data_IF_034992866336
#
_entry.id   IF_034992866336
#
_cell.length_a   1.000
_cell.length_b   1.000
_cell.length_c   1.000
_cell.angle_alpha   90.00
_cell.angle_beta   90.00
_cell.angle_gamma   90.00
#
_symmetry.space_group_name_H-M   'P 1'
#
loop_
_entity.id
_entity.type
_entity.pdbx_description
1 polymer ?
#
# COMPACT_ATOMS: atom_id res chain seq x y z
N UNK A 1 15.47 -15.43 -9.64
CA UNK A 1 16.15 -14.16 -9.53
C UNK A 1 16.97 -13.83 -8.66
N UNK A 2 16.35 -13.78 -7.11
CA UNK A 2 17.44 -13.29 -6.11
C UNK A 2 18.53 -14.29 -5.80
N UNK A 3 18.45 -15.76 -6.37
CA UNK A 3 19.41 -16.66 -6.42
C UNK A 3 20.48 -16.00 -7.34
N UNK A 4 20.07 -15.74 -8.85
CA UNK A 4 20.99 -14.78 -9.72
C UNK A 4 21.90 -13.60 -9.54
N UNK A 5 21.26 -13.08 -8.42
CA UNK A 5 21.85 -12.10 -7.52
C UNK A 5 22.74 -12.78 -6.41
N UNK A 6 23.07 -13.71 -6.06
CA UNK A 6 23.68 -14.12 -5.42
C UNK A 6 23.12 -14.22 -3.83
N UNK A 7 21.66 -13.80 -3.79
CA UNK A 7 20.80 -13.61 -2.90
C UNK A 7 19.84 -14.80 -1.96
N UNK A 8 20.04 -14.88 -0.26
CA UNK A 8 19.35 -15.60 0.01
C UNK A 8 18.48 -15.05 0.77
N UNK A 9 16.94 -14.82 -0.04
CA UNK A 9 15.87 -14.05 0.63
C UNK A 9 14.59 -14.75 1.36
N UNK A 10 14.49 -15.10 2.48
CA UNK A 10 13.43 -15.36 3.51
C UNK A 10 12.40 -14.22 3.53
N UNK A 11 11.06 -14.57 3.16
CA UNK A 11 9.84 -13.41 3.16
C UNK A 11 9.07 -13.72 4.21
N UNK A 12 9.00 -12.82 5.35
CA UNK A 12 7.87 -13.16 6.82
C UNK A 12 6.88 -12.16 6.13
N UNK A 13 5.16 -12.48 6.43
CA UNK A 13 4.26 -12.19 6.07
C UNK A 13 4.21 -10.97 7.42
N UNK A 14 4.21 -9.76 6.79
CA UNK A 14 3.66 -8.46 7.46
C UNK A 14 2.38 -8.43 8.15
N UNK A 15 2.08 -7.30 9.21
CA UNK A 15 0.72 -7.67 9.77
C UNK A 15 0.50 -6.12 9.69
N UNK A 16 0.50 -5.50 8.12
CA UNK A 16 0.10 -4.02 8.24
C UNK A 16 1.44 -3.14 7.83
N UNK A 17 1.68 -1.81 7.47
CA UNK A 17 2.20 -0.91 6.94
C UNK A 17 2.95 -0.43 8.41
N UNK A 18 2.08 -0.36 9.75
CA UNK A 18 2.36 0.65 10.73
C UNK A 18 3.19 -0.25 11.72
N UNK A 19 2.91 -1.39 11.09
CA UNK A 19 3.88 -2.64 12.11
C UNK A 19 4.90 -3.15 11.44
N UNK A 20 5.02 -3.14 10.14
CA UNK A 20 6.52 -3.11 9.21
C UNK A 20 7.55 -2.07 9.26
N UNK A 21 7.23 -1.40 9.43
CA UNK A 21 8.21 0.19 9.50
C UNK A 21 9.03 0.00 10.53
N UNK A 22 8.22 0.08 11.98
CA UNK A 22 9.72 -0.40 13.05
C UNK A 22 10.46 -1.42 13.13
N UNK A 23 9.99 -2.36 12.36
CA UNK A 23 10.67 -3.83 12.28
C UNK A 23 11.61 -3.51 11.51
N UNK A 24 11.82 -2.69 10.05
CA UNK A 24 12.55 -2.45 9.39
C UNK A 24 13.71 -1.39 9.90
N UNK A 25 12.93 -0.40 10.74
CA UNK A 25 14.43 0.76 11.10
C UNK A 25 14.90 0.69 12.30
N UNK A 26 14.83 -0.73 12.81
CA UNK A 26 15.15 -1.39 14.28
C UNK A 26 16.29 -2.34 13.21
N UNK A 27 16.18 -2.51 12.25
CA UNK A 27 17.01 -3.83 11.88
C UNK A 27 16.58 -5.17 12.27
N UNK A 28 15.46 -5.70 12.15
CA UNK A 28 14.94 -6.83 12.72
C UNK A 28 15.00 -7.47 11.24
N UNK A 29 14.74 -6.81 10.01
CA UNK A 29 14.37 -6.54 8.96
C UNK A 29 15.01 -6.07 8.03
N UNK A 30 15.90 -6.78 7.25
CA UNK A 30 16.57 -6.06 6.70
C UNK A 30 15.92 -4.81 5.43
N UNK A 31 14.96 -5.62 4.46
CA UNK A 31 13.76 -4.82 3.96
C UNK A 31 12.44 -5.09 4.31
N UNK A 32 11.59 -4.11 3.68
CA UNK A 32 9.94 -4.68 4.08
C UNK A 32 9.52 -3.71 3.22
N UNK A 33 8.03 -4.27 2.72
CA UNK A 33 7.02 -3.61 1.89
C UNK A 33 5.85 -2.66 2.75
N UNK A 34 5.82 -1.52 2.88
CA UNK A 34 4.98 -0.43 3.43
C UNK A 34 4.47 0.68 2.87
N UNK A 35 3.79 1.38 3.30
CA UNK A 35 3.13 2.73 2.52
C UNK A 35 4.24 3.88 3.26
N UNK A 36 4.35 4.33 2.20
CA UNK A 36 5.77 5.74 2.22
C UNK A 36 4.73 6.97 3.00
N UNK A 37 3.51 6.88 3.23
CA UNK A 37 3.21 8.02 3.85
C UNK A 37 2.95 7.56 5.29
N UNK A 38 2.78 6.64 5.65
CA UNK A 38 3.55 5.79 7.46
C UNK A 38 4.83 6.12 7.54
N UNK A 39 5.58 5.87 6.47
CA UNK A 39 7.29 5.96 6.77
C UNK A 39 7.69 7.53 7.44
N UNK A 40 6.97 8.44 6.42
CA UNK A 40 6.89 10.04 6.57
C UNK A 40 6.33 10.05 7.94
N UNK A 41 5.16 10.07 8.43
CA UNK A 41 4.62 9.94 9.79
C UNK A 41 6.10 9.64 10.99
N UNK A 42 6.38 8.36 10.19
CA UNK A 42 7.46 7.76 11.49
C UNK A 42 8.94 8.47 11.60
N UNK A 43 9.26 8.94 10.74
CA UNK A 43 10.09 9.71 11.04
C UNK A 43 10.04 11.39 11.03
N UNK A 44 8.73 11.37 11.01
CA UNK A 44 8.68 13.11 11.53
C UNK A 44 8.02 13.04 13.26
N UNK A 45 8.19 11.83 13.20
CA UNK A 45 7.73 11.75 14.93
C UNK A 45 9.21 11.57 15.66
N UNK A 46 10.14 10.60 14.45
CA UNK A 46 11.63 10.53 15.20
C UNK A 46 12.42 10.35 14.64
N UNK A 47 13.38 11.80 14.14
CA UNK A 47 13.90 11.63 12.27
C UNK A 47 15.52 10.92 12.75
N UNK A 48 15.55 10.23 13.48
CA UNK A 48 17.01 9.21 14.26
C UNK A 48 16.31 7.90 13.42
N UNK A 49 15.32 7.86 13.08
CA UNK A 49 15.30 6.16 12.51
C UNK A 49 16.10 5.87 11.02
N UNK A 50 15.95 4.25 11.37
CA UNK A 50 16.96 4.13 10.46
C UNK A 50 16.12 3.69 9.18
N UNK A 51 15.50 4.08 8.63
CA UNK A 51 14.47 3.32 7.56
C UNK A 51 14.11 3.96 6.29
N UNK A 52 14.53 4.19 5.06
CA UNK A 52 13.97 4.46 3.37
C UNK A 52 13.33 3.34 2.81
N UNK A 53 12.35 4.29 1.92
CA UNK A 53 11.74 3.77 0.92
C UNK A 53 13.10 3.94 -0.30
N UNK A 54 13.52 2.64 -1.24
CA UNK A 54 14.14 2.65 -2.47
C UNK A 54 13.78 2.10 -3.79
N UNK A 55 12.31 1.71 -3.62
CA UNK A 55 11.60 1.31 -4.76
C UNK A 55 9.93 1.34 -4.66
N UNK A 56 9.71 2.50 -5.40
CA UNK A 56 8.09 2.65 -5.46
C UNK A 56 7.41 1.80 -6.30
N UNK A 57 6.26 0.72 -5.58
CA UNK A 57 5.71 -0.09 -6.05
C UNK A 57 4.52 0.38 -6.10
N UNK A 58 3.49 1.11 -5.32
CA UNK A 58 2.50 1.68 -6.12
C UNK A 58 2.48 3.03 -5.89
N UNK A 59 2.85 3.72 -7.52
CA UNK A 59 2.99 5.32 -7.93
C UNK A 59 1.42 5.63 -7.38
N UNK A 60 -0.33 5.02 -7.55
CA UNK A 60 -1.26 5.57 -7.42
C UNK A 60 -1.43 4.45 -6.11
N UNK A 61 -1.88 5.33 -5.05
CA UNK A 61 -2.63 4.29 -3.57
C UNK A 61 -3.73 3.98 -4.21
N UNK A 62 -3.72 2.73 -3.68
CA UNK A 62 -5.63 2.07 -3.62
C UNK A 62 -6.27 2.36 -2.21
N UNK A 63 -5.34 3.59 -1.49
CA UNK A 63 -6.19 3.19 0.13
C UNK A 63 -8.02 3.34 -0.39
N UNK A 64 -8.88 3.06 0.66
CA UNK A 64 -10.21 3.10 0.43
C UNK A 64 -10.64 2.93 1.50
N UNK A 65 -12.31 3.49 1.31
CA UNK A 65 -13.31 2.70 2.51
C UNK A 65 -13.81 1.82 1.20
N UNK A 66 -14.35 0.73 1.42
CA UNK A 66 -15.08 -0.26 0.75
C UNK A 66 -16.44 -0.16 2.12
N UNK A 67 -17.53 -0.09 1.22
CA UNK A 67 -18.82 -0.26 2.25
C UNK A 67 -19.66 -1.32 1.22
N UNK A 68 -21.15 -1.22 1.44
CA UNK A 68 -22.05 -2.20 0.93
C UNK A 68 -23.11 -0.73 0.68
N UNK A 69 -23.69 -1.10 -0.54
CA UNK A 69 -24.53 0.05 -1.16
C UNK A 69 -26.34 -0.55 -0.54
N UNK A 70 -26.63 -1.39 0.25
CA UNK A 70 -27.59 -1.63 0.56
C UNK A 70 -27.04 -1.23 2.10
N UNK A 71 -26.16 -1.36 2.86
CA UNK A 71 -26.01 -0.26 4.41
C UNK A 71 -26.21 1.24 3.80
N UNK A 72 -26.31 1.63 2.95
CA UNK A 72 -26.28 3.13 2.58
C UNK A 72 -25.15 3.35 2.03
N UNK A 73 -23.76 2.83 2.09
CA UNK A 73 -22.26 3.44 1.34
C UNK A 73 -22.72 3.98 -0.23
N UNK A 74 -22.05 4.77 -0.56
CA UNK A 74 -22.26 4.99 -2.01
C UNK A 74 -20.66 5.33 -2.24
N UNK A 75 -20.18 5.44 -3.85
CA UNK A 75 -18.79 6.33 -3.63
C UNK A 75 -18.71 7.43 -3.56
N UNK A 76 -19.85 8.22 -2.93
CA UNK A 76 -19.77 10.21 -2.15
C UNK A 76 -18.83 9.54 -0.79
N UNK A 77 -17.97 10.14 -0.48
CA UNK A 77 -17.37 10.05 1.06
C UNK A 77 -18.15 10.37 1.86
N UNK A 78 -19.06 11.44 1.69
CA UNK A 78 -19.90 11.54 2.87
C UNK A 78 -20.83 10.81 3.34
N UNK A 79 -21.11 9.27 2.34
CA UNK A 79 -22.12 8.11 2.53
C UNK A 79 -21.72 7.53 3.65
N UNK A 80 -20.63 8.02 4.50
CA UNK A 80 -19.85 7.54 5.48
C UNK A 80 -20.36 8.23 6.84
N UNK A 81 -20.99 9.54 6.81
CA UNK A 81 -21.08 9.78 8.12
C UNK A 81 -22.23 9.62 9.04
N UNK A 82 -22.25 9.29 9.96
CA UNK A 82 -22.93 8.89 10.92
C UNK A 82 -23.11 6.96 11.02
N UNK A 83 -21.49 6.48 10.32
CA UNK A 83 -21.60 5.40 10.11
C UNK A 83 -20.71 4.25 10.78
N UNK A 84 -20.30 3.06 11.04
CA UNK A 84 -19.61 2.14 12.07
C UNK A 84 -18.98 1.86 10.92
N UNK A 85 -17.47 2.25 11.12
CA UNK A 85 -16.50 1.96 9.92
C UNK A 85 -15.40 0.92 11.14
N UNK A 86 -15.33 -0.23 10.19
CA UNK A 86 -14.69 -1.58 10.25
C UNK A 86 -13.03 -0.52 10.06
N UNK A 87 -12.21 -1.03 10.99
CA UNK A 87 -10.75 -0.16 11.07
C UNK A 87 -9.22 -0.93 11.85
N UNK A 88 -8.61 -2.15 10.94
CA UNK A 88 -7.37 -2.34 11.11
C UNK A 88 -6.57 -1.87 11.57
N UNK A 89 -6.56 -1.65 13.08
CA UNK A 89 -4.79 -0.51 13.62
C UNK A 89 -3.47 -0.40 12.80
N UNK A 90 -3.25 -1.82 12.57
CA UNK A 90 -2.05 -1.44 11.41
C UNK A 90 -1.94 -0.82 10.17
N UNK A 91 -3.43 -0.95 9.24
CA UNK A 91 -3.73 -0.80 8.07
C UNK A 91 -3.43 0.54 7.44
N UNK A 92 -2.41 0.54 6.37
CA UNK A 92 -2.09 1.56 5.43
C UNK A 92 -3.17 2.73 5.11
N UNK A 93 -4.26 2.57 4.94
CA UNK A 93 -5.68 2.86 4.31
C UNK A 93 -6.01 3.65 5.42
N UNK A 94 -6.41 2.84 6.97
CA UNK A 94 -6.80 3.82 8.26
C UNK A 94 -5.60 4.90 8.70
N UNK A 95 -4.33 4.52 8.67
CA UNK A 95 -3.46 5.24 8.96
C UNK A 95 -3.59 7.03 7.95
N UNK A 96 -4.48 7.00 6.90
CA UNK A 96 -5.02 7.85 6.22
C UNK A 96 -5.63 8.70 6.44
N UNK A 97 -6.65 8.04 7.34
CA UNK A 97 -7.99 8.38 7.44
C UNK A 97 -8.43 10.03 8.32
N UNK A 98 -7.07 10.66 8.74
CA UNK A 98 -6.76 11.83 9.42
C UNK A 98 -7.18 12.91 8.37
N UNK A 99 -5.67 12.23 7.67
CA UNK A 99 -6.02 13.51 5.93
C UNK A 99 -7.06 13.26 5.27
N UNK A 100 -7.44 11.84 4.64
CA UNK A 100 -8.48 11.94 3.68
C UNK A 100 -10.37 12.89 4.30
N UNK A 101 -10.40 12.64 5.54
CA UNK A 101 -11.56 13.04 6.15
C UNK A 101 -11.44 14.62 5.99
N UNK A 102 -10.38 14.82 6.21
CA UNK A 102 -10.60 16.58 6.41
C UNK A 102 -10.22 16.94 4.60
N UNK A 103 -9.33 16.32 3.94
CA UNK A 103 -9.64 16.45 2.38
C UNK A 103 -10.71 16.47 1.68
N UNK A 104 -11.40 15.37 1.92
CA UNK A 104 -13.22 15.12 1.36
C UNK A 104 -14.59 16.07 2.18
N UNK A 105 -14.00 16.14 3.70
CA UNK A 105 -15.20 17.65 3.66
C UNK A 105 -16.03 16.43 5.16
N UNK A 106 -15.51 15.24 5.46
CA UNK A 106 -16.67 14.56 6.06
C UNK A 106 -16.27 14.81 7.43
N UNK A 107 -17.69 14.61 8.00
CA UNK A 107 -18.19 14.99 9.23
C UNK A 107 -18.21 13.90 10.14
N UNK A 108 -16.69 13.53 10.93
CA UNK A 108 -16.59 12.06 11.61
C UNK A 108 -17.07 12.83 13.06
N UNK A 109 -18.15 13.43 13.48
CA UNK A 109 -18.59 13.75 14.54
C UNK A 109 -19.46 12.72 15.24
N UNK A 110 -20.32 12.01 14.36
CA UNK A 110 -21.06 11.12 13.96
C UNK A 110 -20.62 9.32 13.77
N UNK A 111 -19.49 8.96 13.45
CA UNK A 111 -18.55 7.93 12.80
C UNK A 111 -18.11 7.20 14.04
N UNK A 112 -19.07 6.19 14.02
CA UNK A 112 -17.96 5.12 15.03
C UNK A 112 -16.74 4.39 14.60
N UNK A 113 -15.79 4.12 14.64
CA UNK A 113 -14.68 3.78 14.79
C UNK A 113 -14.55 2.15 15.53
N UNK A 114 -14.64 0.96 14.52
CA UNK A 114 -14.58 -0.67 15.08
C UNK A 114 -13.14 -0.82 15.21
N UNK A 115 -12.29 -1.15 16.68
CA UNK A 115 -10.91 -2.04 15.69
C UNK A 115 -11.08 -3.05 15.64
N UNK A 116 -10.59 -3.63 14.21
CA UNK A 116 -11.19 -4.79 13.81
C UNK A 116 -9.64 -5.22 13.08
N UNK A 117 -9.58 -7.11 13.39
CA UNK A 117 -8.28 -7.43 13.10
C UNK A 117 -8.20 -8.01 11.38
N UNK A 118 -7.19 -8.22 10.36
CA UNK A 118 -7.74 -8.04 9.37
C UNK A 118 -8.44 -9.68 8.76
N UNK A 119 -8.61 -10.57 9.29
CA UNK A 119 -9.15 -11.88 9.07
C UNK A 119 -10.80 -11.69 9.45
N UNK A 120 -11.01 -10.84 10.24
CA UNK A 120 -12.37 -10.49 10.44
C UNK A 120 -13.10 -9.44 9.46
N UNK A 121 -12.08 -8.31 8.77
CA UNK A 121 -12.76 -7.04 8.45
C UNK A 121 -13.81 -7.58 7.31
N UNK A 122 -13.69 -8.24 6.50
CA UNK A 122 -14.45 -8.70 5.16
C UNK A 122 -15.55 -9.73 5.86
N UNK A 123 -15.72 -10.39 6.65
CA UNK A 123 -16.83 -11.03 7.15
C UNK A 123 -17.93 -10.02 8.33
N UNK A 124 -16.80 -9.28 8.79
CA UNK A 124 -17.97 -8.31 9.62
C UNK A 124 -18.75 -7.57 8.52
N UNK A 125 -18.01 -7.06 7.92
CA UNK A 125 -18.64 -6.03 6.42
C UNK A 125 -20.07 -7.20 5.66
N UNK A 126 -19.70 -8.05 5.38
CA UNK A 126 -20.40 -9.20 4.75
C UNK A 126 -21.84 -9.23 5.56
N UNK A 127 -21.61 -9.65 7.08
CA UNK A 127 -22.39 -9.98 7.81
C UNK A 127 -23.84 -8.71 8.21
N UNK A 128 -22.68 -7.25 7.81
CA UNK A 128 -23.95 -5.87 8.43
C UNK A 128 -22.85 -5.55 9.42
N UNK A 129 -21.85 -6.21 9.96
CA UNK A 129 -22.03 -5.75 11.44
C UNK A 129 -21.22 -4.26 11.78
N UNK A 130 -20.56 -3.55 10.41
CA UNK A 130 -19.54 -2.59 10.01
C UNK A 130 -20.63 -2.33 9.03
N UNK A 131 -20.79 -1.08 8.67
CA UNK A 131 -21.23 -0.41 7.37
C UNK A 131 -20.25 -0.38 5.95
N UNK A 132 -18.96 0.02 6.37
CA UNK A 132 -17.73 -0.21 5.79
C UNK A 132 -16.21 -0.38 6.18
N UNK A 133 -15.82 -0.71 5.68
CA UNK A 133 -14.34 -1.27 6.02
C UNK A 133 -12.90 -0.09 5.03
N UNK A 134 -11.81 -0.20 6.16
CA UNK A 134 -10.63 0.51 5.57
C UNK A 134 -9.85 -1.01 4.67
N UNK A 135 -9.28 -0.13 3.79
CA UNK A 135 -8.47 -1.58 3.01
C UNK A 135 -8.01 -0.99 1.71
N UNK A 136 -7.57 -1.78 0.73
CA UNK A 136 -6.72 -1.54 -0.29
C UNK A 136 -7.91 -2.07 -1.23
N UNK A 137 -8.74 -1.61 -2.14
CA UNK A 137 -10.00 -1.47 -2.92
C UNK A 137 -9.81 -3.13 -3.38
N UNK A 138 -8.47 -3.42 -4.02
CA UNK A 138 -8.79 -4.74 -4.90
C UNK A 138 -8.58 -6.03 -3.42
N UNK A 139 -8.09 -5.44 -2.99
CA UNK A 139 -8.02 -6.81 -1.80
C UNK A 139 -9.73 -6.82 -1.25
N UNK A 140 -9.99 -5.78 -1.00
CA UNK A 140 -11.54 -5.94 -0.07
C UNK A 140 -12.73 -6.38 -0.67
N UNK A 141 -12.74 -5.73 -1.82
CA UNK A 141 -13.44 -6.45 -3.28
C UNK A 141 -13.64 -7.63 -3.47
N UNK A 142 -12.37 -8.14 -3.80
CA UNK A 142 -12.62 -9.67 -4.50
C UNK A 142 -12.45 -10.62 -2.73
N UNK A 143 -12.30 -10.17 -1.96
CA UNK A 143 -12.43 -10.50 -0.48
C UNK A 143 -13.92 -11.07 -0.25
N UNK A 144 -14.62 -9.48 -0.64
CA UNK A 144 -16.21 -9.86 -0.40
C UNK A 144 -16.94 -10.57 -1.40
N UNK A 145 -16.70 -10.33 -2.51
CA UNK A 145 -16.97 -11.43 -3.26
C UNK A 145 -17.05 -12.54 -3.27
N UNK A 146 -15.95 -13.09 -2.61
CA UNK A 146 -15.51 -14.48 -2.50
C UNK A 146 -16.08 -14.96 -1.45
N UNK A 147 -16.91 -14.07 -0.20
CA UNK A 147 -17.80 -14.34 0.90
C UNK A 147 -19.02 -14.08 0.38
N UNK A 148 -19.88 -14.12 -1.09
CA UNK A 148 -20.67 -14.15 -1.13
C UNK A 148 -21.44 -12.51 -1.60
N UNK A 149 -20.94 -11.49 -1.36
CA UNK A 149 -21.31 -10.19 -1.07
C UNK A 149 -21.53 -9.79 -3.03
N UNK A 150 -23.17 -9.29 -3.35
CA UNK A 150 -22.80 -8.92 -5.05
C UNK A 150 -22.27 -8.37 -5.38
N UNK A 151 -21.08 -8.08 -6.15
CA UNK A 151 -20.12 -7.14 -6.70
C UNK A 151 -21.20 -5.67 -7.17
N UNK A 152 -22.67 -6.12 -7.64
CA UNK A 152 -23.36 -4.46 -7.71
C UNK A 152 -23.43 -4.07 -6.22
N UNK A 153 -23.96 -4.87 -4.65
CA UNK A 153 -23.79 -4.01 -3.59
C UNK A 153 -22.55 -3.53 -3.40
N UNK A 154 -21.31 -3.81 -3.62
CA UNK A 154 -20.51 -3.02 -3.32
C UNK A 154 -19.83 -1.36 -3.88
N UNK A 155 -19.82 -0.73 -2.97
CA UNK A 155 -19.23 0.66 -2.93
C UNK A 155 -17.52 0.96 -2.62
N UNK A 156 -17.03 1.45 -3.73
CA UNK A 156 -15.56 1.81 -3.43
C UNK A 156 -15.88 2.91 -3.57
N UNK A 157 -14.66 3.95 -2.01
CA UNK A 157 -14.42 5.29 -2.00
C UNK A 157 -12.49 5.33 -2.13
N UNK A 158 -12.70 5.11 -3.72
CA UNK A 158 -11.13 5.87 -3.27
C UNK A 158 -10.76 7.05 -3.20
N UNK A 159 -9.64 7.11 -2.15
CA UNK A 159 -9.03 8.61 -1.54
C UNK A 159 -8.62 9.10 -2.43
N UNK A 160 -7.83 8.54 -3.49
CA UNK A 160 -7.10 9.72 -4.46
C UNK A 160 -7.75 9.90 -5.12
N UNK A 161 -9.27 9.52 -5.62
CA UNK A 161 -10.49 10.34 -6.64
C UNK A 161 -11.03 11.30 -5.78
N UNK A 162 -10.83 11.37 -4.63
CA UNK A 162 -11.48 12.35 -3.34
C UNK A 162 -10.53 13.69 -3.21
N UNK A 163 -9.01 13.69 -3.73
CA UNK A 163 -8.27 15.16 -3.88
C UNK A 163 -7.12 14.30 -2.25
N UNK A 164 -7.21 13.25 -2.13
CA UNK A 164 -5.61 12.75 -1.83
C UNK A 164 -4.96 12.04 -2.31
N UNK A 165 -3.95 12.85 -2.97
CA UNK A 165 -3.43 12.26 -3.99
C UNK A 165 -1.99 12.28 -3.18
N UNK A 166 -1.55 10.80 -2.59
CA UNK A 166 -0.72 10.38 -2.25
C UNK A 166 0.52 8.93 -3.45
N UNK A 167 1.40 8.98 -2.59
CA UNK A 167 2.08 7.61 -2.86
C UNK A 167 1.50 6.56 -2.11
N UNK A 168 2.09 5.40 -2.89
CA UNK A 168 1.06 3.91 -1.72
C UNK A 168 2.41 3.50 -1.05
N UNK A 169 2.37 2.04 -1.57
CA UNK A 169 3.29 1.37 -1.03
C UNK A 169 4.95 1.09 -1.77
N UNK A 170 5.80 0.75 -0.72
CA UNK A 170 6.84 1.29 -1.54
C UNK A 170 8.00 -0.10 -0.95
N UNK A 171 9.04 -0.82 -1.38
CA UNK A 171 10.33 -1.30 -0.60
C UNK A 171 11.12 -0.40 0.28
N UNK A 172 11.00 -0.68 1.29
CA UNK A 172 11.51 -0.12 2.48
C UNK A 172 12.90 -0.95 3.03
N UNK A 173 14.43 -0.27 2.97
CA UNK A 173 15.04 -0.71 3.82
C UNK A 173 15.31 -0.19 4.88
N UNK A 174 16.36 -0.93 5.78
CA UNK A 174 17.35 -0.39 6.81
C UNK A 174 18.00 0.48 6.25
N UNK A 175 18.59 1.54 6.91
CA UNK A 175 19.76 2.67 6.23
C UNK A 175 20.80 2.10 6.43
N UNK A 176 21.53 1.57 8.09
CA UNK A 176 22.49 0.92 8.36
C UNK A 176 22.71 -0.63 7.49
N UNK A 177 21.80 -1.36 7.07
CA UNK A 177 21.75 -2.18 6.50
C UNK A 177 22.65 -2.03 4.79
N UNK A 178 21.85 -0.70 4.49
CA UNK A 178 21.91 -0.16 2.58
C UNK A 178 23.29 0.34 2.67
N UNK A 179 23.70 0.81 3.57
CA UNK A 179 25.24 1.62 3.41
C UNK A 179 26.10 0.46 3.80
N UNK A 180 25.88 -0.54 3.96
CA UNK A 180 26.70 -1.91 4.50
C UNK A 180 27.18 -2.89 3.14
N UNK A 181 25.56 -2.81 2.90
CA UNK A 181 25.70 -3.35 2.03
C UNK A 181 24.66 -3.58 0.53
N UNK A 182 25.17 -2.34 -0.41
CA UNK A 182 24.62 -1.63 -1.36
C UNK A 182 24.54 -2.43 -2.63
N UNK A 183 25.26 -3.36 -2.72
CA UNK A 183 25.21 -4.50 -3.95
C UNK A 183 23.89 -5.15 -3.67
N UNK A 184 23.86 -5.58 -2.62
CA UNK A 184 22.93 -6.58 -2.11
C UNK A 184 21.55 -5.59 -2.25
N UNK A 185 21.67 -4.92 -2.03
CA UNK A 185 20.22 -4.04 -1.86
C UNK A 185 19.72 -3.97 -3.43
N UNK A 186 21.11 -3.39 -4.42
CA UNK A 186 20.48 -3.04 -5.67
C UNK A 186 20.02 -4.31 -6.22
N UNK A 187 21.22 -5.29 -5.93
CA UNK A 187 20.72 -6.90 -6.57
C UNK A 187 19.49 -7.58 -6.37
N UNK A 188 18.91 -7.37 -5.08
CA UNK A 188 17.28 -6.89 -4.63
C UNK A 188 16.48 -6.67 -5.48
N UNK A 189 16.56 -5.01 -5.85
CA UNK A 189 15.91 -4.36 -6.22
C UNK A 189 16.15 -4.67 -7.89
N UNK A 190 16.67 -4.97 -8.23
CA UNK A 190 16.89 -5.62 -9.96
C UNK A 190 16.11 -7.15 -9.74
N UNK A 191 15.75 -8.24 -8.73
CA UNK A 191 15.84 -9.20 -9.27
C UNK A 191 13.71 -8.96 -8.55
N UNK A 192 13.33 -8.19 -7.89
CA UNK A 192 12.24 -7.81 -8.04
C UNK A 192 11.82 -6.94 -9.11
N UNK A 193 12.39 -6.02 -9.88
CA UNK A 193 11.79 -5.19 -11.33
C UNK A 193 11.54 -6.52 -12.05
N UNK A 194 12.56 -7.48 -11.80
CA UNK A 194 12.39 -9.11 -13.19
C UNK A 194 11.01 -9.49 -12.84
N UNK A 195 11.16 -9.89 -11.64
CA UNK A 195 9.43 -10.75 -10.71
C UNK A 195 8.50 -9.68 -11.61
N UNK A 196 8.37 -8.50 -11.51
CA UNK A 196 7.71 -7.89 -11.26
C UNK A 196 7.26 -8.08 -13.08
N UNK A 197 7.68 -7.66 -13.52
CA UNK A 197 7.83 -7.89 -15.26
C UNK A 197 7.13 -9.22 -15.82
N UNK A 198 7.83 -10.43 -14.95
CA UNK A 198 7.06 -11.45 -15.00
C UNK A 198 5.24 -11.39 -15.14
N UNK A 199 5.12 -11.11 -13.76
CA UNK A 199 3.89 -11.14 -13.22
C UNK A 199 2.93 -9.90 -13.74
N UNK A 200 3.96 -9.03 -14.48
CA UNK A 200 2.59 -8.34 -15.61
C UNK A 200 2.40 -8.92 -17.05
N UNK A 201 3.74 -9.24 -17.28
CA UNK A 201 3.49 -10.07 -18.59
C UNK A 201 2.23 -11.48 -18.59
N UNK A 202 2.31 -12.24 -17.27
CA UNK A 202 1.67 -13.34 -17.03
C UNK A 202 0.96 -12.84 -15.79
N UNK A 203 -0.01 -12.21 -15.38
CA UNK A 203 -0.90 -12.34 -13.98
C UNK A 203 -0.72 -13.90 -13.59
N UNK A 204 -1.57 -14.57 -14.82
CA UNK A 204 -1.97 -16.20 -14.19
C UNK A 204 -0.72 -16.93 -13.45
N UNK A 205 0.76 -16.70 -14.13
CA UNK A 205 1.80 -17.63 -13.75
C UNK A 205 2.03 -16.55 -12.01
N UNK A 206 1.89 -15.02 -11.65
CA UNK A 206 1.95 -14.40 -10.94
C UNK A 206 1.49 -15.12 -10.10
N UNK A 207 0.10 -15.61 -10.00
CA UNK A 207 -0.77 -15.37 -8.96
C UNK A 207 -0.75 -17.28 -8.62
N UNK A 208 -0.01 -17.81 -9.35
CA UNK A 208 -0.01 -19.68 -9.15
C UNK A 208 1.33 -19.62 -8.59
N UNK A 209 2.39 -18.37 -8.35
CA UNK A 209 3.64 -18.49 -7.69
C UNK A 209 2.86 -18.15 -6.19
N UNK A 210 2.08 -17.47 -5.90
CA UNK A 210 1.61 -16.83 -4.70
C UNK A 210 0.87 -17.87 -4.36
N UNK A 211 0.03 -19.06 -5.00
CA UNK A 211 -0.60 -19.84 -4.43
C UNK A 211 0.04 -21.50 -4.29
N UNK A 212 1.34 -21.45 -4.89
CA UNK A 212 2.56 -22.13 -4.33
C UNK A 212 2.90 -21.64 -3.15
N UNK A 213 2.79 -20.92 -2.79
CA UNK A 213 3.31 -20.72 -1.37
C UNK A 213 2.43 -20.56 -0.10
N UNK A 214 1.19 -20.22 -0.48
CA UNK A 214 -0.02 -20.65 0.63
C UNK A 214 -1.57 -21.26 -0.47
N UNK A 215 -1.69 -22.40 -0.59
CA UNK A 215 -2.40 -23.68 -1.01
C UNK A 215 -3.79 -23.39 -0.57
N UNK A 216 -4.15 -22.46 0.58
CA UNK A 216 -5.27 -22.05 0.59
C UNK A 216 -6.19 -20.91 0.14
N UNK A 217 -5.46 -20.52 -0.39
CA UNK A 217 -5.55 -19.27 -1.87
C UNK A 217 -6.18 -20.07 -3.04
N UNK A 218 -6.86 -19.35 -3.75
CA UNK A 218 -7.88 -19.83 -4.76
C UNK A 218 -7.61 -18.65 -6.00
N UNK A 219 -6.27 -19.33 -7.13
CA UNK A 219 -5.73 -19.18 -8.22
C UNK A 219 -6.08 -18.25 -8.83
N UNK A 220 -7.38 -18.28 -9.53
CA UNK A 220 -8.78 -17.19 -9.65
C UNK A 220 -8.57 -16.06 -8.95
N UNK A 221 -8.95 -16.01 -7.76
CA UNK A 221 -8.91 -14.78 -6.76
C UNK A 221 -8.01 -13.67 -6.69
N UNK A 222 -6.57 -14.82 -7.24
CA UNK A 222 -5.45 -13.92 -7.10
C UNK A 222 -5.28 -13.73 -8.08
N UNK A 223 -5.15 -13.71 -9.31
CA UNK A 223 -5.28 -13.46 -10.85
C UNK A 223 -5.91 -12.30 -10.64
N UNK A 224 -7.27 -12.03 -10.65
CA UNK A 224 -8.27 -11.21 -10.34
C UNK A 224 -7.62 -9.98 -9.96
N UNK A 225 -7.07 -10.29 -8.52
CA UNK A 225 -6.32 -9.09 -7.74
C UNK A 225 -4.88 -8.98 -8.15
N UNK A 226 -4.48 -9.63 -8.62
CA UNK A 226 -2.87 -8.74 -9.68
C UNK A 226 -3.22 -8.08 -10.70
N UNK A 227 -4.34 -8.43 -11.53
CA UNK A 227 -4.71 -7.88 -12.89
C UNK A 227 -5.65 -6.59 -12.40
N UNK A 228 -5.95 -6.29 -11.20
CA UNK A 228 -6.44 -5.09 -10.46
C UNK A 228 -5.40 -4.42 -9.83
N UNK A 229 -4.36 -4.67 -8.94
CA UNK A 229 -3.51 -4.34 -8.32
C UNK A 229 -2.24 -3.72 -9.75
N UNK A 230 -2.54 -4.32 -10.91
CA UNK A 230 -1.41 -3.88 -12.45
C UNK A 230 -2.36 -2.70 -12.84
N UNK A 231 -3.44 -2.77 -12.94
CA UNK A 231 -4.20 -1.51 -13.79
C UNK A 231 -4.33 -0.60 -12.84
N UNK A 232 -4.62 -0.62 -11.72
CA UNK A 232 -4.91 0.30 -10.55
C UNK A 232 -3.79 1.42 -9.98
N UNK A 233 -2.61 0.75 -9.86
CA UNK A 233 -1.79 1.20 -9.07
C UNK A 233 -0.15 1.13 -9.60
N UNK A 234 0.09 -0.02 -9.75
CA UNK A 234 1.49 -0.66 -10.48
C UNK A 234 1.95 -0.26 -11.50
N UNK A 235 0.98 -0.18 -13.12
CA UNK A 235 1.59 -0.17 -14.80
C UNK A 235 0.42 1.08 -14.79
N UNK A 236 0.90 2.84 -13.73
CA UNK A 236 0.08 4.00 -14.42
C UNK A 236 1.21 4.37 -15.35
N UNK A 237 0.28 5.45 -16.13
CA UNK A 237 1.36 6.20 -17.14
C UNK A 237 2.66 6.95 -16.91
N UNK A 238 2.80 6.86 -15.52
CA UNK A 238 3.97 7.52 -14.86
C UNK A 238 4.88 6.35 -15.10
N UNK A 239 4.61 5.03 -14.51
CA UNK A 239 5.24 3.99 -14.06
C UNK A 239 5.79 3.45 -15.78
N UNK A 240 4.64 3.60 -16.91
CA UNK A 240 5.14 3.68 -18.28
C UNK A 240 6.76 4.31 -18.82
N UNK A 241 5.79 5.49 -18.45
CA UNK A 241 6.73 6.71 -19.38
C UNK A 241 8.55 5.86 -18.39
N UNK A 242 8.55 6.33 -17.25
CA UNK A 242 9.66 6.73 -16.06
C UNK A 242 10.37 4.61 -15.83
N UNK A 243 9.88 4.03 -16.00
CA UNK A 243 10.12 2.48 -15.49
C UNK A 243 9.33 2.77 -13.62
N UNK A 244 8.86 0.89 -13.42
CA UNK A 244 8.94 0.72 -12.43
C UNK A 244 9.73 1.36 -11.22
N UNK A 245 9.11 2.06 -9.97
CA UNK A 245 10.08 2.17 -8.52
C UNK A 245 10.65 3.92 -8.41
N UNK A 246 10.71 4.51 -9.36
CA UNK A 246 10.90 5.62 -8.94
C UNK A 246 9.59 6.06 -8.46
N UNK A 247 10.02 7.48 -7.98
CA UNK A 247 9.37 8.98 -7.90
C UNK A 247 9.14 10.49 -8.48
N UNK A 248 8.58 10.70 -8.34
CA UNK A 248 8.43 12.16 -8.70
C UNK A 248 8.53 13.06 -7.73
N UNK A 249 9.74 13.58 -7.04
CA UNK A 249 10.05 14.30 -6.27
C UNK A 249 9.10 15.58 -5.50
N UNK A 250 9.22 16.30 -6.80
CA UNK A 250 8.12 16.71 -6.43
C UNK A 250 6.53 16.60 -5.73
N UNK A 251 5.98 15.67 -6.43
CA UNK A 251 5.06 14.84 -5.97
C UNK A 251 5.10 14.55 -4.45
N UNK A 252 6.20 13.86 -4.41
CA UNK A 252 6.48 13.13 -3.06
C UNK A 252 6.88 14.50 -2.24
N UNK A 253 7.25 15.74 -2.04
CA UNK A 253 7.10 16.71 -1.71
C UNK A 253 5.94 17.32 -1.50
N UNK A 254 5.44 17.29 -2.24
CA UNK A 254 3.55 18.14 -2.18
C UNK A 254 2.87 16.63 -1.13
N UNK A 255 3.38 15.99 -1.43
CA UNK A 255 2.30 14.99 -0.36
C UNK A 255 2.47 14.37 0.68
N UNK A 256 4.15 15.43 0.79
CA UNK A 256 4.72 15.58 2.60
C UNK A 256 3.87 16.89 3.27
N UNK A 257 3.67 17.79 2.10
CA UNK A 257 2.98 19.14 2.94
C UNK A 257 1.33 18.68 3.15
N UNK A 258 0.97 18.31 1.92
CA UNK A 258 -0.33 17.49 2.55
C UNK A 258 -0.57 16.59 3.79
N UNK A 259 0.03 16.07 4.43
CA UNK A 259 -0.10 15.30 5.36
C UNK A 259 0.52 16.25 6.89
N UNK A 260 1.73 16.90 6.19
CA UNK A 260 1.96 18.24 7.29
C UNK A 260 0.81 18.66 8.10
N UNK A 261 0.21 19.18 6.59
CA UNK A 261 -1.74 20.08 7.06
C UNK A 261 -2.55 19.07 7.76
N UNK A 262 -2.53 17.69 6.95
CA UNK A 262 -3.88 17.03 7.65
C UNK A 262 -3.75 16.37 8.84
N UNK A 263 -2.65 16.18 9.21
CA UNK A 263 -1.84 14.70 10.55
C UNK A 263 -1.29 15.99 11.30
N UNK A 264 -1.25 17.14 11.08
CA UNK A 264 -0.58 17.84 12.11
C UNK A 264 1.01 17.31 12.46
N UNK A 265 1.84 16.94 11.61
CA UNK A 265 3.18 16.80 11.66
C UNK A 265 4.14 18.08 12.16
N UNK A 266 5.12 17.57 12.41
CA UNK A 266 6.02 18.46 12.75
C UNK A 266 7.03 19.30 11.77
N UNK A 267 6.95 18.75 10.30
CA UNK A 267 7.28 19.23 9.29
C UNK A 267 8.64 19.11 8.86
N UNK A 268 9.56 18.51 9.59
CA UNK A 268 10.92 18.50 9.17
C UNK A 268 11.06 17.49 8.37
N UNK A 269 10.91 16.67 7.47
CA UNK A 269 10.71 15.39 7.09
C UNK A 269 11.15 16.14 5.73
N UNK A 270 11.65 16.11 4.81
CA UNK A 270 12.19 16.22 3.33
C UNK A 270 11.62 14.96 2.74
N UNK A 271 11.89 15.05 0.72
CA UNK A 271 11.57 14.03 0.00
C UNK A 271 12.77 13.09 0.29
N UNK A 272 14.00 13.67 0.55
CA UNK A 272 15.25 12.83 0.41
C UNK A 272 15.72 12.43 1.52
N UNK A 273 15.30 12.72 2.47
CA UNK A 273 14.79 11.78 4.07
C UNK A 273 13.94 10.33 4.03
N UNK A 274 12.82 10.40 3.08
CA UNK A 274 12.08 9.17 2.78
C UNK A 274 12.46 8.64 1.83
N UNK A 275 12.97 9.24 0.78
CA UNK A 275 13.54 8.06 -0.54
C UNK A 275 14.37 8.23 -1.36
N UNK A 276 15.21 7.16 -1.58
CA UNK A 276 16.67 7.16 -1.64
C UNK A 276 16.37 6.29 -3.35
N UNK A 277 17.00 7.28 -4.34
CA UNK A 277 16.91 6.71 -5.95
C UNK A 277 18.43 5.98 -5.60
N UNK A 278 19.39 5.98 -5.07
CA UNK A 278 20.47 5.64 -5.69
C UNK A 278 20.80 3.78 -5.89
N UNK A 279 19.78 3.09 -5.37
CA UNK A 279 19.79 1.69 -4.97
C UNK A 279 18.91 1.11 -6.10
N UNK A 280 18.34 1.88 -7.07
CA UNK A 280 17.50 1.43 -8.20
C UNK A 280 18.09 1.11 -9.30
N UNK A 281 17.89 -0.22 -9.95
CA UNK A 281 18.51 -0.47 -11.41
C UNK A 281 18.34 0.69 -12.24
N UNK A 282 18.78 0.48 -13.73
CA UNK A 282 18.96 1.32 -14.69
C UNK A 282 17.62 1.12 -14.79
N UNK A 283 16.95 2.53 -15.71
CA UNK A 283 15.23 2.63 -16.32
C UNK A 283 15.19 1.41 -17.08
N UNK A 284 15.57 1.03 -18.18
CA UNK A 284 15.72 -0.39 -18.86
C UNK A 284 15.40 -1.56 -18.39
N UNK A 285 15.74 -1.27 -17.37
CA UNK A 285 15.86 -3.08 -16.66
C UNK A 285 14.56 -3.15 -15.63
N UNK A 286 13.32 -1.93 -15.53
CA UNK A 286 12.84 -1.58 -14.92
C UNK A 286 11.76 -1.06 -15.41
N UNK A 287 11.11 -1.37 -17.00
CA UNK A 287 10.30 -0.89 -17.53
C UNK A 287 9.71 -2.44 -17.39
N UNK A 288 7.88 -2.19 -17.31
CA UNK A 288 6.82 -3.28 -17.98
C UNK A 288 6.70 -3.08 -18.79
N UNK A 289 6.29 -4.20 -18.92
CA UNK A 289 5.86 -4.72 -20.34
C UNK A 289 4.40 -4.25 -21.01
#
# INVERSE_FOLDING_TARGET
YFKDEGLDVTIDTGNGSVEAIPRVASGTYQMGFGDINSVIKFLDEDPIQKVKAVMMVYDKPVFSLVGRKSLGITEDPKSVEGKKLGAPPPDGAFAQWAAFKQVAGIDDSGITIENIGFPVREPMLASGDVDAVFGFAFSVILNLIAQGVPEGDIATILFADHGLELYGNAVLVNEDFAEANPDAVKGFLRALAKGFADAVASPREGAAAVVAHNETLSAEVEENRLEMAIEMNIKTPYVVENGMGTVDMDKLAASIETLKVSMGLKGNVTAEDVFDPQYLPAKEERMLP
#
